data_IF_659100994337
#
_entry.id   IF_659100994337
#
_cell.length_a   1.000
_cell.length_b   1.000
_cell.length_c   1.000
_cell.angle_alpha   90.00
_cell.angle_beta   90.00
_cell.angle_gamma   90.00
#
_symmetry.space_group_name_H-M   'P 1'
#
loop_
_entity.id
_entity.type
_entity.pdbx_description
1 polymer ?
#
# COMPACT_ATOMS: atom_id res chain seq x y z
N UNK A 1 -9.84 -20.73 -51.11
CA UNK A 1 -9.58 -20.53 -50.02
C UNK A 1 -10.97 -20.48 -49.10
N UNK A 2 -11.85 -20.18 -49.53
CA UNK A 2 -13.23 -20.10 -49.11
C UNK A 2 -13.34 -21.48 -48.35
N UNK A 3 -13.38 -22.39 -49.13
CA UNK A 3 -13.17 -24.06 -48.62
C UNK A 3 -12.47 -24.17 -47.68
N UNK A 4 -10.90 -23.75 -47.40
CA UNK A 4 -10.64 -23.84 -46.46
C UNK A 4 -10.56 -23.90 -45.16
N UNK A 5 -10.94 -22.46 -45.44
CA UNK A 5 -11.31 -21.72 -43.95
C UNK A 5 -12.52 -22.16 -43.35
N UNK A 6 -14.01 -22.49 -44.58
CA UNK A 6 -15.13 -22.77 -43.72
C UNK A 6 -14.83 -24.43 -42.61
N UNK A 7 -13.54 -25.43 -43.62
CA UNK A 7 -13.87 -26.22 -42.90
C UNK A 7 -12.73 -25.87 -41.52
N UNK A 8 -12.28 -25.23 -41.29
CA UNK A 8 -11.19 -24.99 -40.16
C UNK A 8 -12.49 -24.71 -38.76
N UNK A 9 -13.34 -23.35 -39.34
CA UNK A 9 -14.23 -22.51 -38.67
C UNK A 9 -15.41 -21.72 -39.34
N UNK A 10 -16.86 -22.45 -39.10
CA UNK A 10 -17.78 -21.54 -39.75
C UNK A 10 -18.10 -19.70 -38.95
N UNK A 11 -17.79 -19.81 -38.19
CA UNK A 11 -17.82 -18.54 -37.35
C UNK A 11 -16.77 -17.55 -38.42
N UNK A 12 -15.68 -18.03 -38.26
CA UNK A 12 -14.45 -17.46 -38.76
C UNK A 12 -15.03 -16.83 -40.29
N UNK A 13 -15.80 -17.99 -41.36
CA UNK A 13 -15.85 -17.64 -42.42
C UNK A 13 -16.83 -16.60 -42.53
N UNK A 14 -17.74 -16.20 -41.84
CA UNK A 14 -18.83 -15.35 -41.39
C UNK A 14 -18.12 -13.92 -41.27
N UNK A 15 -17.25 -14.03 -40.45
CA UNK A 15 -16.25 -12.70 -40.01
C UNK A 15 -15.70 -11.94 -40.76
N UNK A 16 -15.27 -13.03 -41.81
CA UNK A 16 -14.42 -12.50 -43.15
C UNK A 16 -15.52 -12.17 -43.88
N UNK A 17 -16.56 -12.44 -44.26
CA UNK A 17 -17.78 -12.30 -45.06
C UNK A 17 -18.23 -11.49 -45.08
N UNK A 18 -19.13 -11.02 -43.57
CA UNK A 18 -19.93 -9.89 -43.25
C UNK A 18 -19.24 -8.82 -42.44
N UNK A 19 -18.16 -9.44 -42.03
CA UNK A 19 -17.34 -7.55 -41.35
C UNK A 19 -17.91 -7.49 -39.80
N UNK A 20 -17.09 -6.48 -39.70
CA UNK A 20 -17.71 -6.00 -38.07
C UNK A 20 -17.92 -4.57 -38.34
N UNK A 21 -18.86 -4.45 -37.83
CA UNK A 21 -19.50 -2.72 -37.34
C UNK A 21 -18.55 -2.60 -35.67
N UNK A 22 -18.02 -2.07 -36.33
CA UNK A 22 -16.66 -1.58 -34.84
C UNK A 22 -17.45 -0.24 -34.36
N UNK A 23 -17.79 -0.32 -33.15
CA UNK A 23 -18.75 0.74 -32.27
C UNK A 23 -17.10 1.71 -32.40
N UNK A 24 -17.24 2.77 -33.57
CA UNK A 24 -16.64 3.69 -33.91
C UNK A 24 -16.10 5.41 -33.17
N UNK A 25 -15.65 4.21 -31.70
CA UNK A 25 -15.52 5.26 -30.14
C UNK A 25 -13.83 4.73 -30.58
N UNK A 26 -13.05 4.91 -31.12
CA UNK A 26 -12.14 5.18 -31.19
C UNK A 26 -11.14 6.40 -31.42
N UNK A 27 -10.80 7.59 -30.24
CA UNK A 27 -10.00 8.00 -29.97
C UNK A 27 -9.55 8.74 -28.49
N UNK A 28 -9.01 8.17 -27.50
CA UNK A 28 -9.05 9.12 -26.57
C UNK A 28 -9.89 8.62 -25.31
N UNK A 29 -9.86 7.34 -24.76
CA UNK A 29 -9.54 6.57 -23.25
C UNK A 29 -8.93 5.35 -23.11
N UNK A 30 -7.85 4.80 -22.26
CA UNK A 30 -7.45 3.48 -21.86
C UNK A 30 -8.67 2.70 -20.98
N UNK A 31 -9.87 2.41 -20.97
CA UNK A 31 -10.93 1.49 -20.70
C UNK A 31 -11.97 1.68 -21.08
N UNK A 32 -12.37 1.41 -22.71
CA UNK A 32 -13.46 0.48 -22.95
C UNK A 32 -13.37 -0.88 -22.28
N UNK A 33 -14.45 -0.36 -21.85
CA UNK A 33 -14.66 -2.19 -21.02
C UNK A 33 -15.57 -3.06 -21.74
N UNK A 34 -14.73 -3.83 -22.72
CA UNK A 34 -15.37 -4.54 -23.96
C UNK A 34 -15.99 -5.12 -23.37
N UNK A 35 -17.55 -6.04 -23.65
CA UNK A 35 -17.85 -7.16 -23.57
C UNK A 35 -17.84 -8.65 -23.57
N UNK A 36 -17.62 -9.50 -22.96
CA UNK A 36 -17.36 -10.87 -22.78
C UNK A 36 -17.45 -11.20 -24.56
N UNK A 37 -18.41 -11.17 -25.56
CA UNK A 37 -18.75 -11.12 -26.96
C UNK A 37 -18.05 -10.18 -27.69
N UNK A 38 -17.27 -9.09 -27.29
CA UNK A 38 -17.14 -8.33 -28.11
C UNK A 38 -15.59 -8.53 -28.22
N UNK A 39 -15.01 -9.01 -27.07
CA UNK A 39 -13.17 -9.79 -26.76
C UNK A 39 -13.48 -11.00 -27.76
N UNK A 40 -14.49 -11.95 -27.75
CA UNK A 40 -14.43 -12.81 -28.57
C UNK A 40 -14.39 -12.79 -29.98
N UNK A 41 -15.37 -12.33 -30.52
CA UNK A 41 -15.68 -11.60 -31.71
C UNK A 41 -14.16 -10.92 -32.07
N UNK A 42 -13.41 -9.99 -31.52
CA UNK A 42 -11.99 -9.61 -31.75
C UNK A 42 -11.21 -10.52 -31.78
N UNK A 43 -10.98 -11.79 -31.16
CA UNK A 43 -9.95 -12.78 -31.45
C UNK A 43 -10.08 -13.30 -32.19
N UNK A 44 -11.22 -13.80 -32.84
CA UNK A 44 -11.94 -14.72 -34.04
C UNK A 44 -11.20 -13.41 -35.49
N UNK A 45 -11.31 -12.46 -35.24
CA UNK A 45 -11.14 -11.37 -36.49
C UNK A 45 -9.28 -11.86 -36.41
N UNK A 46 -8.94 -11.27 -35.22
CA UNK A 46 -7.21 -11.79 -35.16
C UNK A 46 -6.78 -12.72 -35.46
N UNK A 47 -7.42 -13.86 -35.38
CA UNK A 47 -7.18 -15.64 -35.52
C UNK A 47 -7.89 -14.91 -37.44
N UNK A 48 -8.43 -14.71 -38.14
CA UNK A 48 -8.88 -15.13 -39.26
C UNK A 48 -7.87 -14.09 -40.32
N UNK A 49 -7.55 -12.64 -40.48
CA UNK A 49 -6.20 -11.82 -40.62
C UNK A 49 -4.95 -13.08 -40.40
N UNK A 50 -4.56 -13.16 -39.49
CA UNK A 50 -3.49 -14.74 -39.24
C UNK A 50 -3.73 -15.72 -40.55
N UNK A 51 -4.88 -16.18 -40.92
CA UNK A 51 -4.62 -17.23 -41.34
C UNK A 51 -4.75 -16.51 -43.17
N UNK A 52 -5.30 -15.57 -42.98
CA UNK A 52 -5.06 -15.14 -44.87
C UNK A 52 -3.54 -14.33 -44.82
N UNK A 53 -3.10 -14.11 -43.64
CA UNK A 53 -1.57 -13.15 -43.90
C UNK A 53 -0.42 -14.83 -44.18
N UNK A 54 -1.16 -15.81 -43.02
CA UNK A 54 0.26 -17.10 -43.33
C UNK A 54 -0.15 -17.72 -44.79
N UNK A 55 -1.65 -17.32 -45.69
CA UNK A 55 -2.23 -17.75 -46.79
C UNK A 55 -1.24 -17.20 -47.86
N UNK A 56 -1.04 -15.74 -47.90
CA UNK A 56 -0.61 -15.20 -48.64
C UNK A 56 1.01 -15.15 -49.21
N UNK A 57 1.46 -14.82 -50.33
CA UNK A 57 2.99 -14.96 -50.69
C UNK A 57 3.20 -13.51 -50.41
N UNK A 58 5.14 -13.45 -50.04
CA UNK A 58 5.04 -12.14 -49.79
C UNK A 58 4.67 -10.89 -50.55
N UNK A 59 4.44 -10.50 -51.77
CA UNK A 59 4.24 -9.45 -52.74
C UNK A 59 2.92 -9.07 -52.14
N UNK A 60 1.71 -10.05 -52.27
CA UNK A 60 0.43 -9.66 -51.35
C UNK A 60 0.44 -8.92 -50.16
N UNK A 61 1.31 -9.62 -49.27
CA UNK A 61 1.59 -9.00 -47.96
C UNK A 61 1.55 -7.33 -47.53
N UNK A 62 2.64 -6.62 -48.34
CA UNK A 62 2.74 -5.48 -48.34
C UNK A 62 1.30 -4.54 -48.62
N UNK A 63 0.71 -4.62 -49.77
CA UNK A 63 -0.50 -3.82 -49.80
C UNK A 63 -1.90 -4.43 -48.87
N UNK A 64 -1.88 -5.28 -48.23
CA UNK A 64 -2.82 -5.27 -47.17
C UNK A 64 -2.31 -5.47 -45.71
N UNK A 65 -0.95 -5.31 -45.67
CA UNK A 65 -0.74 -4.72 -44.40
C UNK A 65 -1.20 -3.62 -43.50
N UNK A 66 -1.96 -3.11 -44.12
CA UNK A 66 -2.88 -1.60 -43.34
C UNK A 66 -3.78 -1.92 -43.24
N UNK A 67 -4.84 -3.75 -43.51
CA UNK A 67 -6.18 -3.20 -43.32
C UNK A 67 -6.08 -3.40 -41.79
N UNK A 68 -7.29 -3.04 -41.48
CA UNK A 68 -7.52 -3.24 -39.71
C UNK A 68 -8.25 -4.24 -39.86
N UNK A 69 -9.25 -4.35 -40.54
CA UNK A 69 -10.31 -5.89 -39.98
C UNK A 69 -10.07 -7.13 -41.17
N UNK A 70 -10.46 -8.52 -40.72
CA UNK A 70 -10.06 -9.75 -41.86
C UNK A 70 -11.39 -9.62 -43.54
N UNK A 71 -12.25 -8.55 -43.02
CA UNK A 71 -13.05 -8.15 -44.09
C UNK A 71 -12.72 -6.95 -45.10
N UNK A 72 -12.01 -6.13 -44.45
CA UNK A 72 -10.63 -5.40 -45.31
C UNK A 72 -9.97 -6.09 -45.98
N UNK A 73 -9.29 -7.10 -45.83
CA UNK A 73 -8.56 -8.33 -46.23
C UNK A 73 -9.02 -8.31 -47.27
N UNK A 74 -10.19 -9.00 -46.96
CA UNK A 74 -10.67 -9.58 -48.21
C UNK A 74 -11.19 -9.12 -49.58
N UNK A 75 -11.82 -7.98 -49.12
CA UNK A 75 -12.48 -7.69 -50.08
C UNK A 75 -11.36 -6.46 -50.90
N UNK A 76 -9.92 -6.49 -50.49
CA UNK A 76 -8.77 -5.75 -51.31
C UNK A 76 -8.29 -7.12 -51.52
N UNK A 77 -8.76 -8.36 -51.87
CA UNK A 77 -7.85 -9.34 -52.70
C UNK A 77 -9.22 -9.61 -53.22
N UNK A 78 -10.25 -9.09 -52.97
CA UNK A 78 -11.37 -9.64 -54.40
C UNK A 78 -11.13 -8.89 -55.16
N UNK A 79 -10.82 -7.49 -54.99
CA UNK A 79 -10.87 -6.59 -56.34
C UNK A 79 -9.44 -6.59 -56.59
N UNK A 80 -7.89 -7.16 -56.09
CA UNK A 80 -7.31 -7.55 -57.13
C UNK A 80 -7.15 -8.54 -57.77
N UNK A 81 -7.69 -9.39 -57.28
CA UNK A 81 -7.97 -10.97 -58.56
C UNK A 81 -8.80 -10.55 -59.15
N UNK A 82 -10.07 -9.91 -59.44
CA UNK A 82 -10.52 -9.30 -60.21
C UNK A 82 -10.53 -8.06 -61.36
N UNK A 83 -9.77 -7.28 -60.93
CA UNK A 83 -8.66 -6.42 -61.86
C UNK A 83 -7.59 -7.39 -62.75
N UNK A 84 -6.83 -8.13 -62.18
CA UNK A 84 -5.75 -9.20 -62.48
C UNK A 84 -6.65 -10.43 -63.88
N UNK A 85 -8.11 -10.38 -63.35
CA UNK A 85 -8.40 -11.35 -64.62
C UNK A 85 -8.49 -10.83 -66.08
N UNK A 86 -8.44 -8.95 -65.93
CA UNK A 86 -8.02 -8.71 -67.38
C UNK A 86 -7.03 -8.13 -68.24
N UNK A 87 -6.01 -8.30 -67.05
CA UNK A 87 -4.72 -8.25 -67.58
C UNK A 87 -3.51 -9.50 -67.33
N UNK A 88 -4.31 -10.55 -66.73
CA UNK A 88 -3.37 -11.46 -66.85
C UNK A 88 -3.99 -12.59 -67.87
N UNK A 89 -4.88 -12.87 -68.28
CA UNK A 89 -5.42 -13.15 -69.80
C UNK A 89 -3.96 -12.70 -70.96
N UNK A 90 -4.10 -11.22 -70.87
CA UNK A 90 -2.85 -10.62 -71.78
C UNK A 90 -1.67 -10.97 -71.38
N UNK A 91 -0.81 -11.13 -70.62
CA UNK A 91 0.18 -11.09 -69.76
C UNK A 91 0.63 -12.93 -70.18
N UNK A 92 0.00 -13.67 -70.23
CA UNK A 92 0.38 -15.04 -70.52
C UNK A 92 -0.19 -15.52 -71.79
N UNK A 93 -0.57 -14.15 -72.59
CA UNK A 93 -0.44 -14.58 -74.08
C UNK A 93 1.16 -13.96 -74.64
N UNK A 94 1.52 -13.32 -74.11
CA UNK A 94 2.77 -12.38 -74.62
C UNK A 94 3.97 -13.23 -74.15
N UNK A 95 3.76 -13.80 -72.75
CA UNK A 95 4.69 -14.67 -72.08
C UNK A 95 5.09 -16.14 -72.98
N UNK A 96 4.54 -16.33 -73.74
CA UNK A 96 4.83 -17.63 -74.82
C UNK A 96 5.52 -17.24 -76.04
N UNK A 97 5.66 -15.94 -76.39
CA UNK A 97 5.96 -15.33 -77.95
C UNK A 97 7.30 -14.62 -77.80
N UNK A 98 7.78 -14.44 -76.38
CA UNK A 98 9.37 -13.52 -76.55
C UNK A 98 10.25 -14.14 -75.74
N UNK A 99 10.41 -15.76 -75.67
CA UNK A 99 11.84 -16.24 -75.40
C UNK A 99 13.00 -16.28 -77.14
N UNK A 100 13.39 -15.85 -77.48
CA UNK A 100 14.06 -15.84 -78.65
C UNK A 100 14.94 -14.44 -78.79
N UNK A 101 15.44 -14.51 -77.64
CA UNK A 101 16.75 -13.30 -77.88
C UNK A 101 17.86 -14.16 -76.62
N UNK A 102 19.00 -14.30 -76.97
CA UNK A 102 20.36 -14.50 -76.39
C UNK A 102 20.99 -12.92 -75.83
N UNK A 103 20.70 -13.30 -74.24
CA UNK A 103 22.30 -12.67 -73.50
C UNK A 103 22.78 -13.56 -71.92
N UNK A 104 23.39 -13.74 -72.42
CA UNK A 104 24.52 -14.60 -71.43
C UNK A 104 25.01 -13.87 -70.56
N UNK A 105 23.99 -13.74 -68.75
CA UNK A 105 25.49 -13.83 -67.90
C UNK A 105 24.60 -13.72 -66.71
N UNK A 106 23.50 -14.50 -66.26
CA UNK A 106 22.98 -14.41 -64.75
C UNK A 106 24.04 -15.61 -64.10
N UNK A 107 24.71 -15.07 -62.80
CA UNK A 107 25.67 -15.72 -62.08
C UNK A 107 24.67 -16.71 -61.75
N UNK A 108 23.84 -17.71 -62.24
CA UNK A 108 22.94 -18.29 -61.73
C UNK A 108 23.89 -19.90 -60.70
N UNK A 109 24.09 -19.64 -60.02
CA UNK A 109 24.88 -20.66 -58.95
C UNK A 109 23.86 -21.91 -59.08
N UNK A 110 24.54 -23.06 -59.70
CA UNK A 110 23.61 -24.34 -59.92
C UNK A 110 24.41 -24.94 -59.21
N UNK A 111 23.40 -24.88 -57.60
CA UNK A 111 23.68 -26.04 -56.71
C UNK A 111 23.70 -27.74 -57.31
N UNK A 112 24.16 -28.20 -57.15
CA UNK A 112 24.35 -29.98 -57.53
C UNK A 112 23.36 -30.22 -56.57
N UNK A 113 22.48 -31.65 -56.95
CA UNK A 113 21.55 -32.20 -56.16
C UNK A 113 22.11 -32.87 -54.92
N UNK A 114 23.15 -33.19 -54.66
CA UNK A 114 24.20 -33.75 -53.89
C UNK A 114 23.93 -32.55 -53.16
N UNK A 115 24.70 -31.30 -53.06
CA UNK A 115 24.94 -29.94 -52.20
C UNK A 115 23.87 -29.78 -51.39
N UNK A 116 22.07 -29.50 -52.36
CA UNK A 116 21.06 -29.37 -52.00
C UNK A 116 20.58 -30.40 -50.56
N UNK A 117 20.70 -31.84 -51.31
CA UNK A 117 20.80 -32.79 -50.38
C UNK A 117 21.22 -32.84 -49.03
N UNK A 118 23.04 -32.30 -48.77
CA UNK A 118 23.66 -32.26 -48.04
C UNK A 118 22.99 -31.02 -47.17
N UNK A 119 22.41 -30.16 -47.82
CA UNK A 119 22.14 -28.79 -47.21
C UNK A 119 21.03 -29.24 -46.53
N UNK A 120 19.96 -29.79 -46.96
CA UNK A 120 18.85 -30.17 -46.22
C UNK A 120 18.85 -30.92 -45.05
N UNK A 121 19.48 -32.19 -45.23
CA UNK A 121 20.05 -33.22 -44.25
C UNK A 121 20.17 -32.47 -42.81
N UNK A 122 21.56 -31.60 -43.49
CA UNK A 122 21.94 -30.65 -41.92
C UNK A 122 20.94 -29.69 -40.93
N UNK A 123 20.16 -29.36 -42.45
CA UNK A 123 19.23 -28.42 -41.59
C UNK A 123 18.05 -28.91 -40.56
N UNK A 124 18.00 -30.38 -41.29
CA UNK A 124 17.11 -31.01 -40.35
C UNK A 124 17.91 -31.88 -39.08
N UNK A 125 18.84 -31.73 -39.52
CA UNK A 125 19.75 -32.17 -37.99
C UNK A 125 19.84 -31.27 -36.80
N UNK A 126 19.69 -30.31 -37.60
CA UNK A 126 20.18 -28.58 -36.74
C UNK A 126 18.36 -28.73 -36.17
N UNK A 127 17.17 -28.52 -36.86
CA UNK A 127 15.87 -28.59 -36.44
C UNK A 127 15.69 -29.89 -35.03
N UNK A 128 16.16 -30.75 -35.71
CA UNK A 128 16.02 -32.04 -34.65
C UNK A 128 16.60 -31.52 -33.03
N UNK A 129 17.79 -31.02 -33.26
CA UNK A 129 18.39 -30.35 -32.14
C UNK A 129 17.92 -29.51 -31.35
N UNK A 130 17.23 -28.61 -32.04
CA UNK A 130 16.64 -27.18 -31.62
C UNK A 130 15.50 -27.69 -31.14
N UNK A 131 14.70 -28.68 -31.14
CA UNK A 131 13.74 -29.54 -30.73
C UNK A 131 13.81 -30.41 -29.22
N UNK A 132 14.99 -30.66 -29.30
CA UNK A 132 15.12 -31.52 -28.04
C UNK A 132 15.77 -30.57 -27.33
N UNK A 133 16.52 -29.77 -27.24
CA UNK A 133 16.44 -28.18 -26.15
C UNK A 133 15.33 -27.54 -26.19
N UNK A 134 14.22 -27.40 -26.81
CA UNK A 134 13.56 -26.56 -26.06
C UNK A 134 12.35 -27.49 -25.49
N UNK A 135 12.19 -28.91 -25.77
CA UNK A 135 11.52 -29.68 -24.65
C UNK A 135 12.31 -29.62 -23.14
N UNK A 136 13.68 -29.85 -23.38
CA UNK A 136 14.68 -29.19 -21.99
C UNK A 136 13.93 -28.10 -21.14
N UNK A 137 14.12 -27.11 -21.94
CA UNK A 137 13.67 -25.32 -21.53
C UNK A 137 12.52 -25.73 -21.22
N UNK A 138 11.12 -26.11 -21.77
CA UNK A 138 9.90 -26.36 -21.22
C UNK A 138 9.80 -26.86 -20.20
N UNK A 139 10.49 -27.86 -19.68
CA UNK A 139 10.91 -28.52 -18.56
C UNK A 139 10.89 -27.23 -17.21
N UNK A 140 12.00 -27.02 -17.75
CA UNK A 140 13.17 -26.45 -17.10
C UNK A 140 11.84 -25.03 -15.79
N UNK A 141 11.78 -24.47 -17.33
CA UNK A 141 10.57 -23.25 -17.17
C UNK A 141 9.39 -23.67 -16.41
N UNK A 142 8.94 -24.95 -16.27
CA UNK A 142 7.67 -25.52 -15.66
C UNK A 142 8.27 -25.98 -14.37
N UNK A 143 9.61 -26.66 -14.06
CA UNK A 143 9.94 -26.19 -12.46
C UNK A 143 10.11 -25.37 -11.81
N UNK A 144 10.38 -24.17 -12.47
CA UNK A 144 10.91 -22.92 -11.90
C UNK A 144 9.57 -22.32 -11.82
N UNK A 145 8.63 -22.21 -12.57
CA UNK A 145 6.91 -21.78 -12.15
C UNK A 145 6.54 -22.06 -10.98
N UNK A 146 6.90 -23.46 -10.29
CA UNK A 146 6.24 -23.71 -9.35
C UNK A 146 7.05 -23.33 -7.97
N UNK A 147 8.84 -23.48 -8.09
CA UNK A 147 9.44 -22.90 -7.28
C UNK A 147 9.04 -21.74 -7.05
N UNK A 148 8.33 -20.57 -7.93
CA UNK A 148 8.33 -19.23 -8.02
C UNK A 148 6.71 -19.49 -6.77
N UNK A 149 6.04 -20.10 -7.26
CA UNK A 149 4.28 -20.34 -6.94
C UNK A 149 4.72 -20.83 -5.60
N UNK A 150 5.52 -21.66 -4.67
CA UNK A 150 6.25 -21.96 -3.48
C UNK A 150 6.86 -20.87 -2.93
N UNK A 151 7.46 -19.97 -3.57
CA UNK A 151 8.34 -18.36 -2.79
C UNK A 151 7.62 -17.71 -2.53
N UNK A 152 6.44 -17.33 -3.46
CA UNK A 152 5.34 -16.75 -3.54
C UNK A 152 4.97 -17.05 -1.67
N UNK A 153 3.86 -18.09 -1.95
CA UNK A 153 3.34 -18.78 -0.32
C UNK A 153 4.08 -18.49 0.65
N UNK A 154 5.44 -18.62 0.22
CA UNK A 154 5.88 -18.78 2.09
C UNK A 154 6.37 -16.89 2.01
N UNK A 155 6.51 -16.15 0.82
CA UNK A 155 6.91 -14.62 1.57
C UNK A 155 5.44 -14.07 2.07
N UNK A 156 4.52 -14.68 1.50
CA UNK A 156 2.98 -14.00 1.89
C UNK A 156 2.92 -14.73 3.34
N UNK A 157 3.47 -15.76 4.02
CA UNK A 157 2.77 -15.68 5.10
C UNK A 157 4.23 -14.94 6.31
N UNK A 158 5.06 -14.71 5.66
CA UNK A 158 6.26 -13.68 6.22
C UNK A 158 5.44 -12.40 6.81
N UNK A 159 5.17 -12.21 5.10
CA UNK A 159 4.71 -11.13 5.11
C UNK A 159 3.69 -11.03 6.05
N UNK A 160 2.54 -12.01 6.82
CA UNK A 160 1.16 -11.58 7.82
C UNK A 160 1.68 -11.69 9.31
N UNK A 161 3.32 -12.13 9.31
CA UNK A 161 4.07 -12.48 10.69
C UNK A 161 4.43 -11.00 10.77
N UNK A 162 5.32 -10.49 10.21
CA UNK A 162 5.78 -9.00 9.72
C UNK A 162 4.44 -7.75 10.64
N UNK A 163 3.54 -8.00 9.71
CA UNK A 163 2.40 -7.27 10.54
C UNK A 163 1.77 -8.02 11.46
N UNK A 164 1.98 -8.66 12.05
CA UNK A 164 1.43 -9.49 13.54
C UNK A 164 2.06 -8.56 14.58
N UNK A 165 4.37 -8.87 14.10
CA UNK A 165 4.80 -8.41 15.28
C UNK A 165 4.39 -7.01 15.36
N UNK A 166 4.11 -6.06 13.59
CA UNK A 166 4.26 -4.66 13.86
C UNK A 166 2.98 -4.40 15.12
N UNK A 167 1.99 -5.07 14.93
CA UNK A 167 0.71 -4.60 15.81
C UNK A 167 1.16 -4.79 16.84
N UNK A 168 1.94 -5.64 17.43
CA UNK A 168 1.89 -6.24 18.98
C UNK A 168 3.38 -4.83 19.57
N UNK A 169 4.06 -4.29 18.26
CA UNK A 169 5.16 -3.53 18.80
C UNK A 169 4.69 -2.33 19.22
N UNK A 170 3.58 -1.83 17.96
CA UNK A 170 2.83 -0.70 18.38
C UNK A 170 1.75 -0.68 19.61
N UNK A 171 1.81 -1.92 19.97
CA UNK A 171 0.88 -1.77 21.74
C UNK A 171 1.75 -2.00 22.19
N UNK A 172 3.13 -2.45 22.79
CA UNK A 172 3.73 -1.79 23.42
C UNK A 172 4.62 -0.87 23.69
N UNK A 173 4.63 0.03 22.97
CA UNK A 173 5.30 1.19 22.37
C UNK A 173 4.23 2.57 22.83
N UNK A 174 2.45 1.37 22.98
CA UNK A 174 1.64 2.75 23.88
C UNK A 174 1.54 2.04 25.17
N UNK A 175 1.73 1.26 25.45
CA UNK A 175 1.85 0.35 27.52
C UNK A 175 3.49 1.13 27.55
N UNK A 176 4.66 1.59 26.70
CA UNK A 176 5.60 2.12 27.87
C UNK A 176 4.98 3.82 27.76
N UNK A 177 4.32 4.58 26.82
CA UNK A 177 4.09 6.06 27.18
C UNK A 177 3.45 5.86 28.19
N UNK A 178 2.15 4.90 28.21
CA UNK A 178 1.49 4.85 29.92
C UNK A 178 2.18 4.95 30.64
N UNK A 179 3.03 4.13 31.08
CA UNK A 179 3.95 3.77 32.50
C UNK A 179 4.60 4.82 32.16
N UNK A 180 5.32 5.62 31.14
CA UNK A 180 6.34 6.77 30.90
C UNK A 180 5.55 8.28 31.96
N UNK A 181 4.14 8.37 31.41
CA UNK A 181 3.17 9.40 32.13
C UNK A 181 3.06 9.19 33.43
N UNK A 182 2.57 8.24 33.86
CA UNK A 182 2.28 7.59 34.98
C UNK A 182 3.34 7.72 36.01
N UNK A 183 5.06 7.26 35.38
CA UNK A 183 5.78 7.47 36.34
C UNK A 183 6.33 9.02 36.41
N UNK A 184 5.98 9.88 35.41
CA UNK A 184 6.10 11.32 35.48
C UNK A 184 5.38 11.66 36.37
N UNK A 185 4.09 11.43 36.66
CA UNK A 185 2.95 12.30 37.57
C UNK A 185 3.32 11.91 39.28
N UNK A 186 3.97 10.27 39.13
CA UNK A 186 4.51 10.00 40.41
C UNK A 186 5.56 10.96 41.05
N UNK A 187 6.56 10.92 39.94
CA UNK A 187 7.81 11.51 40.32
C UNK A 187 7.22 13.34 40.83
N UNK A 188 6.02 13.97 39.77
CA UNK A 188 6.16 15.57 39.84
C UNK A 188 5.16 15.15 41.45
N UNK A 189 4.69 14.43 41.67
CA UNK A 189 3.72 14.68 43.18
C UNK A 189 4.30 14.25 44.56
N UNK A 190 5.37 13.34 43.84
CA UNK A 190 6.40 13.52 45.54
C UNK A 190 7.21 14.65 45.76
N UNK A 191 7.53 15.02 44.73
CA UNK A 191 8.30 16.48 44.66
C UNK A 191 6.97 17.52 45.17
N UNK A 192 6.07 17.49 45.08
CA UNK A 192 4.94 18.47 45.52
C UNK A 192 4.84 17.99 47.19
N UNK A 193 4.95 16.47 47.27
CA UNK A 193 4.43 16.15 48.81
C UNK A 193 5.86 16.71 49.65
N UNK A 194 7.21 16.97 48.80
CA UNK A 194 8.69 17.29 49.66
C UNK A 194 8.49 18.69 49.84
N UNK A 195 7.64 19.48 49.19
CA UNK A 195 7.46 20.93 49.00
C UNK A 195 6.37 20.81 50.28
N UNK A 196 5.56 20.68 50.04
CA UNK A 196 4.53 20.30 51.25
C UNK A 196 5.12 20.39 52.88
N UNK A 197 6.06 19.07 52.75
CA UNK A 197 6.33 18.92 54.09
C UNK A 197 7.09 19.72 54.48
N UNK A 198 8.04 20.45 53.87
CA UNK A 198 8.98 21.48 53.97
C UNK A 198 8.47 22.93 54.66
N UNK A 199 6.64 23.33 53.97
CA UNK A 199 6.09 24.10 54.55
C UNK A 199 5.35 23.99 55.83
N UNK A 200 4.56 22.88 56.25
CA UNK A 200 4.22 22.50 57.01
C UNK A 200 4.82 22.27 58.26
N UNK A 201 6.51 22.13 58.16
CA UNK A 201 7.41 22.27 59.19
C UNK A 201 7.83 23.54 59.25
N UNK A 202 8.08 24.45 58.39
CA UNK A 202 7.92 25.85 59.28
C UNK A 202 7.12 26.55 59.34
N UNK A 203 5.66 25.73 58.95
CA UNK A 203 4.63 26.54 59.92
C UNK A 203 4.54 26.19 61.55
N UNK A 204 3.89 24.77 61.40
CA UNK A 204 4.97 24.33 63.21
C UNK A 204 6.05 24.65 63.48
N UNK A 205 7.01 25.54 62.99
CA UNK A 205 7.85 26.18 63.84
C UNK A 205 7.59 27.60 64.21
N UNK A 206 6.97 28.27 63.63
CA UNK A 206 6.22 30.04 63.86
C UNK A 206 4.79 29.59 64.49
N UNK A 207 4.32 28.48 64.30
CA UNK A 207 3.69 28.03 65.64
C UNK A 207 3.99 27.84 67.15
N UNK A 208 5.15 26.99 66.89
CA UNK A 208 5.53 26.49 68.64
C UNK A 208 5.88 28.19 69.20
N UNK A 209 6.39 28.93 68.17
CA UNK A 209 7.30 30.56 68.67
C UNK A 209 5.65 31.27 69.25
N UNK A 210 4.51 30.98 68.28
CA UNK A 210 3.50 32.03 68.67
C UNK A 210 3.06 31.73 69.40
N UNK A 211 2.91 30.04 70.26
CA UNK A 211 2.26 29.61 71.40
C UNK A 211 2.83 30.11 72.45
N UNK A 212 4.32 29.93 72.69
CA UNK A 212 5.11 30.26 73.35
C UNK A 212 5.37 31.61 73.93
N UNK A 213 5.02 32.11 73.09
CA UNK A 213 4.84 33.83 73.53
C UNK A 213 3.23 34.16 73.75
N UNK A 214 2.29 33.71 73.74
CA UNK A 214 0.88 33.37 73.91
C UNK A 214 0.68 33.22 75.24
N UNK A 215 1.88 32.01 75.88
CA UNK A 215 1.71 31.56 77.04
C UNK A 215 2.47 32.46 77.88
N UNK A 216 3.61 33.00 77.54
CA UNK A 216 3.87 34.12 78.34
C UNK A 216 3.09 35.02 78.34
N UNK A 217 2.39 35.90 77.48
CA UNK A 217 1.30 36.65 77.47
C UNK A 217 -0.23 36.31 78.67
N UNK A 218 -0.21 35.18 78.19
CA UNK A 218 -0.91 34.77 79.36
C UNK A 218 -0.44 34.75 80.78
N UNK A 219 0.57 33.83 80.82
CA UNK A 219 1.09 34.48 82.21
C UNK A 219 1.45 35.63 83.03
N UNK A 220 1.86 36.75 82.18
CA UNK A 220 1.89 38.16 82.61
C UNK A 220 0.38 38.74 82.97
N UNK A 221 -1.03 38.52 81.97
CA UNK A 221 -2.07 39.03 82.11
C UNK A 221 -2.41 37.99 83.62
N UNK A 222 -2.41 36.36 83.66
CA UNK A 222 -3.01 35.93 85.00
C UNK A 222 -2.03 35.88 86.28
N UNK A 223 -0.89 36.56 86.05
CA UNK A 223 -0.09 37.58 87.30
C UNK A 223 -1.13 38.67 87.52
N UNK A 224 -2.05 38.64 88.03
CA UNK A 224 -3.11 39.73 88.62
C UNK A 224 -2.12 40.73 89.39
N UNK A 225 -1.79 42.16 88.38
CA UNK A 225 -1.11 43.04 88.87
C UNK A 225 -2.52 43.92 89.37
N UNK A 226 -2.26 44.59 90.11
CA UNK A 226 -3.13 45.73 90.70
C UNK A 226 -3.44 46.65 89.58
N UNK A 227 -4.74 46.50 88.95
CA UNK A 227 -4.83 47.61 88.02
C UNK A 227 -4.47 49.18 88.30
N UNK A 228 -3.64 49.50 89.38
CA UNK A 228 -3.19 50.38 89.77
C UNK A 228 -1.26 50.65 89.85
N UNK A 229 -0.77 49.36 89.35
CA UNK A 229 0.69 49.35 89.39
C UNK A 229 1.22 49.11 87.79
N UNK A 230 2.02 50.45 87.54
CA UNK A 230 2.45 51.01 86.16
C UNK A 230 3.12 51.18 86.31
N UNK A 231 3.95 50.75 87.43
CA UNK A 231 5.52 49.95 87.28
C UNK A 231 6.51 49.52 86.34
N UNK A 232 7.24 50.51 85.37
CA UNK A 232 7.91 50.07 84.17
C UNK A 232 7.51 50.23 83.34
N UNK A 233 6.19 51.12 82.88
CA UNK A 233 5.86 51.96 81.95
C UNK A 233 6.08 53.69 82.04
N UNK A 234 7.20 53.57 83.04
CA UNK A 234 7.89 55.12 83.22
C UNK A 234 7.04 55.52 84.26
N UNK A 235 6.57 55.22 85.09
CA UNK A 235 5.91 55.73 86.13
C UNK A 235 6.50 55.14 87.55
N UNK A 236 6.79 56.04 88.54
CA UNK A 236 7.37 56.06 89.85
C UNK A 236 6.51 54.54 90.83
N UNK A 237 7.38 53.98 91.40
CA UNK A 237 6.77 52.96 92.39
C UNK A 237 5.66 53.43 93.05
N UNK A 238 4.58 53.09 93.32
CA UNK A 238 3.57 53.52 94.25
C UNK A 238 3.77 52.62 95.54
N UNK A 239 4.10 53.42 96.49
CA UNK A 239 4.20 52.30 98.18
C UNK A 239 3.09 51.80 98.43
N UNK A 240 2.17 52.58 97.95
CA UNK A 240 0.62 52.64 98.59
C UNK A 240 -0.49 51.61 98.36
N UNK A 241 -0.28 50.50 97.65
CA UNK A 241 -1.12 49.22 97.10
C UNK A 241 -1.89 48.69 98.02
N UNK A 242 -3.41 48.93 98.89
CA UNK A 242 -3.62 47.91 99.63
C UNK A 242 -4.53 47.10 98.71
N UNK A 243 -3.80 45.87 98.92
CA UNK A 243 -4.20 44.34 98.52
C UNK A 243 -4.96 43.99 98.90
N UNK A 244 -6.60 43.85 97.76
CA UNK A 244 -7.88 43.93 98.71
C UNK A 244 -7.79 42.23 98.44
N UNK A 245 -7.78 41.39 100.04
CA UNK A 245 -8.25 39.70 99.64
C UNK A 245 -9.60 39.68 99.00
N UNK A 246 -9.92 39.71 98.01
CA UNK A 246 -11.17 38.95 97.67
C UNK A 246 -11.20 37.64 98.13
N UNK A 247 -11.94 37.21 99.02
CA UNK A 247 -12.03 35.69 98.91
C UNK A 247 -12.86 35.40 98.10
N UNK A 248 -13.14 35.18 96.73
CA UNK A 248 -13.53 34.40 95.89
C UNK A 248 -14.24 33.21 96.44
N UNK A 249 -15.93 33.60 96.80
CA UNK A 249 -16.19 32.02 97.23
C UNK A 249 -16.08 31.41 96.00
N UNK A 250 -15.59 30.17 95.74
CA UNK A 250 -15.70 29.43 94.55
C UNK A 250 -17.35 29.07 94.55
N UNK A 251 -18.13 29.57 93.83
CA UNK A 251 -19.39 29.19 93.24
C UNK A 251 -19.42 27.98 93.03
N UNK A 252 -20.06 27.17 93.36
CA UNK A 252 -20.08 25.08 92.77
C UNK A 252 -20.92 25.94 91.85
N UNK A 253 -20.31 25.64 90.81
CA UNK A 253 -21.30 25.31 89.39
C UNK A 253 -21.83 24.00 88.87
N UNK A 254 -22.86 24.01 89.33
CA UNK A 254 -23.29 22.49 88.35
C UNK A 254 -22.43 22.03 86.94
N UNK A 255 -21.60 21.01 86.96
CA UNK A 255 -20.87 20.42 85.86
C UNK A 255 -22.62 19.70 85.41
N UNK A 256 -23.13 20.09 84.48
CA UNK A 256 -23.83 19.49 83.41
C UNK A 256 -23.39 19.23 82.38
N UNK A 257 -22.70 17.29 82.65
CA UNK A 257 -22.43 16.36 81.46
C UNK A 257 -23.73 15.98 80.83
N UNK A 258 -23.85 16.47 79.69
CA UNK A 258 -24.62 15.54 78.28
C UNK A 258 -23.93 13.93 78.71
N UNK A 259 -25.09 13.17 78.74
CA UNK A 259 -24.73 11.55 79.10
C UNK A 259 -24.65 10.97 77.36
N UNK A 260 -25.11 11.69 76.27
CA UNK A 260 -24.93 11.04 74.99
C UNK A 260 -23.40 11.68 74.58
N UNK A 261 -22.98 12.80 74.78
CA UNK A 261 -21.73 13.29 74.56
C UNK A 261 -20.23 13.14 75.08
N UNK A 262 -20.41 13.28 76.37
CA UNK A 262 -19.50 13.02 77.43
C UNK A 262 -18.50 14.34 77.49
#
# INVERSE_FOLDING_TARGET
>A
MSTFIQSLDYDLWDIIVFGQELPKEYISKPSIKYNEKEKEMLKLNAKAKHIIFCALCSNEFDRISSCESAKEIWDMLEYFHEEKNVEGVTSCLMAMEEDRSEDESENEVNFTFDELQNAYENLFNEYENVCLKNKSLKKNAISMSKELEILKSENSKHINEIESLKRKNSFYMNEIDILNVSSKLSIDSMEENEKLKNEIDALKKSFSTFSNSSAKLDNLLGLQRCVFDKVGLGYEEMKNVKHFKKKIVKKNEPKIVCNYCG
#
